data_IF_622640335422
#
_entry.id   IF_622640335422
#
_cell.length_a   1.000
_cell.length_b   1.000
_cell.length_c   1.000
_cell.angle_alpha   90.00
_cell.angle_beta   90.00
_cell.angle_gamma   90.00
#
_symmetry.space_group_name_H-M   'P 1'
#
loop_
_entity.id
_entity.type
_entity.pdbx_description
1 polymer ?
#
# COMPACT_ATOMS: atom_id res chain seq x y z
N UNK A 1 29.18 17.79 -6.14
CA UNK A 1 28.80 17.02 -7.31
C UNK A 1 28.06 16.26 -7.09
N UNK A 2 26.58 16.19 -7.52
CA UNK A 2 25.36 15.72 -7.38
C UNK A 2 25.85 14.49 -8.09
N UNK A 3 26.54 13.36 -7.72
CA UNK A 3 25.60 12.13 -8.86
C UNK A 3 24.36 11.93 -8.78
N UNK A 4 23.61 12.24 -9.55
CA UNK A 4 22.64 11.76 -10.36
C UNK A 4 22.27 9.94 -10.11
N UNK A 5 21.25 9.98 -9.35
CA UNK A 5 21.19 8.68 -9.46
C UNK A 5 19.88 8.21 -10.82
N UNK A 6 20.94 7.85 -11.62
CA UNK A 6 20.94 7.16 -12.68
C UNK A 6 21.21 5.62 -12.51
N UNK A 7 20.49 5.12 -12.02
CA UNK A 7 19.82 3.84 -12.92
C UNK A 7 18.88 3.23 -12.56
N UNK A 8 18.12 2.73 -13.57
CA UNK A 8 16.84 2.22 -13.01
C UNK A 8 16.60 1.52 -12.01
N UNK A 9 16.19 0.90 -10.73
CA UNK A 9 15.90 0.45 -9.71
C UNK A 9 16.33 -0.81 -10.80
N UNK A 10 16.81 -2.15 -9.73
CA UNK A 10 17.01 -3.60 -10.15
C UNK A 10 15.83 -3.90 -10.60
N UNK A 11 14.46 -3.98 -10.43
CA UNK A 11 13.80 -4.43 -10.07
C UNK A 11 12.60 -3.75 -11.07
N UNK A 12 13.00 -3.33 -12.19
CA UNK A 12 12.22 -2.37 -13.29
C UNK A 12 12.96 -3.49 -14.71
N UNK A 13 13.98 -4.42 -14.55
CA UNK A 13 14.42 -5.65 -15.16
C UNK A 13 14.05 -7.08 -14.73
N UNK A 14 12.81 -7.05 -13.86
CA UNK A 14 12.19 -8.27 -13.37
C UNK A 14 11.65 -8.69 -14.63
N UNK A 15 11.37 -9.74 -14.82
CA UNK A 15 10.63 -10.36 -16.26
C UNK A 15 8.85 -10.75 -15.32
N UNK A 16 8.71 -10.48 -14.10
CA UNK A 16 7.19 -10.91 -13.45
C UNK A 16 6.77 -9.93 -12.55
N UNK A 17 5.27 -10.52 -11.77
CA UNK A 17 5.52 -9.85 -10.84
C UNK A 17 5.60 -10.28 -9.26
N UNK A 18 6.22 -9.70 -8.50
CA UNK A 18 6.10 -10.56 -6.84
C UNK A 18 4.68 -10.76 -6.52
N UNK A 19 4.58 -12.18 -5.94
CA UNK A 19 3.04 -12.14 -5.06
C UNK A 19 3.64 -11.86 -3.38
N UNK A 20 2.78 -11.22 -3.15
CA UNK A 20 2.39 -11.02 -1.86
C UNK A 20 1.28 -11.19 -1.41
N UNK A 21 1.09 -11.28 0.10
CA UNK A 21 0.05 -11.58 1.00
C UNK A 21 0.03 -11.04 2.21
N UNK A 22 -1.14 -10.25 3.07
CA UNK A 22 -1.68 -10.27 4.12
C UNK A 22 -2.66 -11.07 4.80
N UNK A 23 -2.23 -11.75 5.72
CA UNK A 23 -2.54 -12.99 6.11
C UNK A 23 -2.90 -13.22 7.65
N UNK A 24 -2.58 -12.76 8.27
CA UNK A 24 -2.80 -12.28 9.91
C UNK A 24 -1.71 -12.81 10.90
N UNK A 25 -1.74 -14.13 10.30
CA UNK A 25 -0.84 -15.06 11.46
C UNK A 25 0.50 -16.10 10.74
N UNK A 26 1.67 -16.08 11.42
CA UNK A 26 2.24 -17.26 9.77
C UNK A 26 1.86 -18.67 10.28
N UNK A 27 1.12 -19.11 11.12
CA UNK A 27 0.69 -20.46 10.73
C UNK A 27 -0.51 -20.73 10.06
N UNK A 28 -1.41 -19.91 10.14
CA UNK A 28 -2.42 -19.76 8.58
C UNK A 28 -1.20 -19.97 7.31
N UNK A 29 -0.43 -19.21 7.35
CA UNK A 29 0.24 -18.58 6.11
C UNK A 29 0.33 -20.18 5.25
N UNK A 30 1.72 -21.04 6.49
CA UNK A 30 2.11 -22.19 6.22
C UNK A 30 0.97 -22.85 5.19
N UNK A 31 0.03 -23.37 5.71
CA UNK A 31 -0.72 -23.82 5.36
C UNK A 31 -1.51 -23.75 3.85
N UNK A 32 -1.55 -22.60 3.43
CA UNK A 32 -2.34 -21.71 2.70
C UNK A 32 -1.28 -21.96 1.54
N UNK A 33 -0.15 -22.03 1.82
CA UNK A 33 1.02 -21.70 0.93
C UNK A 33 1.50 -23.31 0.15
N UNK A 34 0.98 -24.07 1.53
CA UNK A 34 1.13 -25.89 0.76
C UNK A 34 -0.02 -25.74 0.00
N UNK A 35 -1.02 -25.29 0.32
CA UNK A 35 -2.63 -25.60 -0.46
C UNK A 35 -1.86 -25.15 -2.01
N UNK A 36 -1.44 -23.66 -2.16
CA UNK A 36 -1.29 -23.27 -3.17
C UNK A 36 -0.67 -24.29 -4.05
N UNK A 37 0.46 -24.75 -3.30
CA UNK A 37 1.45 -25.00 -4.33
C UNK A 37 3.00 -23.79 -4.16
N UNK A 38 2.87 -22.77 -3.45
CA UNK A 38 3.13 -21.70 -4.42
C UNK A 38 3.65 -20.75 -3.19
N UNK A 39 4.59 -20.09 -2.60
CA UNK A 39 4.96 -19.24 -1.61
C UNK A 39 4.67 -17.83 -1.87
N UNK A 40 5.04 -17.12 -1.19
CA UNK A 40 4.94 -15.20 -1.25
C UNK A 40 6.21 -14.99 -1.20
N UNK A 41 6.28 -13.53 -2.40
CA UNK A 41 7.74 -12.26 -2.03
C UNK A 41 7.98 -11.76 -0.73
N UNK A 42 6.53 -11.63 -0.41
CA UNK A 42 6.16 -10.09 0.17
C UNK A 42 5.47 -10.62 0.93
N UNK A 43 5.66 -10.57 2.24
CA UNK A 43 4.51 -10.71 3.42
C UNK A 43 4.13 -9.33 4.00
N UNK A 44 2.89 -9.14 3.98
CA UNK A 44 2.53 -7.49 4.74
C UNK A 44 2.06 -7.88 6.49
N UNK A 45 2.06 -6.52 6.69
CA UNK A 45 1.42 -6.17 8.53
C UNK A 45 1.50 -4.73 8.00
N UNK A 46 0.38 -4.75 9.33
CA UNK A 46 -0.24 -3.39 9.68
C UNK A 46 0.52 -2.88 11.07
N UNK A 47 0.77 -1.87 10.97
CA UNK A 47 1.34 -1.31 12.22
C UNK A 47 0.83 0.13 12.65
N UNK A 48 0.79 -0.05 13.84
CA UNK A 48 0.04 1.40 14.64
C UNK A 48 1.22 2.15 14.81
N UNK A 49 1.32 3.13 14.81
CA UNK A 49 2.19 4.22 15.82
C UNK A 49 1.62 3.89 17.37
N UNK A 50 3.35 4.23 17.95
CA UNK A 50 3.14 4.08 19.91
C UNK A 50 4.09 2.66 19.77
N UNK A 51 3.91 1.72 19.13
CA UNK A 51 4.75 0.68 19.55
C UNK A 51 6.38 1.03 18.94
N UNK A 52 7.83 0.68 19.90
CA UNK A 52 9.06 0.76 19.23
C UNK A 52 9.23 -0.15 18.22
N UNK A 53 9.86 0.11 17.06
CA UNK A 53 10.79 -0.95 16.69
C UNK A 53 10.92 -1.72 17.29
N UNK A 54 10.52 -3.61 16.10
CA UNK A 54 10.55 -4.65 16.23
C UNK A 54 11.53 -5.06 15.01
N UNK A 55 12.18 -5.87 15.16
CA UNK A 55 12.88 -6.21 13.73
C UNK A 55 12.22 -8.21 13.49
N UNK A 56 11.64 -8.33 14.64
CA UNK A 56 10.96 -9.84 15.18
C UNK A 56 10.38 -10.32 13.85
N UNK A 57 9.21 -9.67 13.29
CA UNK A 57 8.70 -9.79 11.65
C UNK A 57 10.14 -9.61 10.45
N UNK A 58 10.58 -8.55 10.79
CA UNK A 58 11.43 -8.34 9.65
C UNK A 58 12.49 -9.92 9.41
N UNK A 59 13.04 -9.96 10.48
CA UNK A 59 14.02 -11.06 10.61
C UNK A 59 13.22 -12.57 10.04
N UNK A 60 12.15 -12.31 10.75
CA UNK A 60 10.99 -13.79 10.34
C UNK A 60 11.15 -13.98 9.11
N UNK A 61 10.48 -12.88 8.06
CA UNK A 61 10.38 -13.04 6.72
C UNK A 61 11.84 -12.85 5.69
N UNK A 62 13.06 -11.92 5.88
CA UNK A 62 14.28 -12.53 5.97
C UNK A 62 14.86 -14.06 6.13
N UNK A 63 14.50 -14.41 6.57
CA UNK A 63 14.77 -16.11 6.91
C UNK A 63 14.70 -16.84 6.14
N UNK A 64 13.19 -16.48 5.62
CA UNK A 64 12.54 -17.42 4.56
C UNK A 64 12.61 -16.95 2.71
N UNK A 65 13.19 -15.83 2.83
CA UNK A 65 13.99 -15.07 1.64
C UNK A 65 12.79 -14.51 1.12
N UNK A 66 11.68 -13.61 2.15
CA UNK A 66 10.23 -12.61 1.98
C UNK A 66 11.12 -11.30 2.63
N UNK A 67 10.69 -10.40 1.45
CA UNK A 67 10.52 -8.26 1.97
C UNK A 67 9.14 -8.46 2.53
N UNK A 68 9.47 -7.73 3.69
CA UNK A 68 8.42 -6.93 4.76
C UNK A 68 7.90 -6.16 3.60
N UNK A 69 6.31 -6.06 3.54
CA UNK A 69 5.63 -4.71 3.71
C UNK A 69 4.84 -4.57 4.63
N UNK A 70 5.91 -3.25 5.29
CA UNK A 70 4.73 -2.52 6.36
C UNK A 70 4.01 -1.07 6.03
N UNK A 71 2.97 -1.23 5.99
CA UNK A 71 1.27 -0.42 6.22
C UNK A 71 1.82 0.51 7.68
N UNK A 72 2.42 1.37 7.72
CA UNK A 72 2.36 2.32 8.81
C UNK A 72 1.14 3.26 9.01
N UNK A 73 0.66 2.66 10.19
CA UNK A 73 -0.47 3.65 10.56
C UNK A 73 -0.08 4.72 11.54
N UNK A 74 -0.35 6.43 11.31
CA UNK A 74 -0.40 6.54 12.42
C UNK A 74 -1.71 6.81 13.22
N UNK A 75 -1.91 6.35 13.80
CA UNK A 75 -3.38 5.93 14.90
C UNK A 75 -3.03 6.92 16.14
N UNK A 76 -2.89 7.88 16.29
CA UNK A 76 -2.36 8.61 17.43
C UNK A 76 -3.73 8.14 18.42
N UNK A 77 -2.79 7.25 19.26
CA UNK A 77 -3.77 6.90 20.97
C UNK A 77 -4.62 8.39 21.38
N UNK A 78 -5.52 7.92 22.31
CA UNK A 78 -6.04 9.32 23.15
C UNK A 78 -5.02 10.30 24.11
N UNK A 79 -4.23 10.62 23.18
CA UNK A 79 -2.59 11.29 24.10
C UNK A 79 -3.36 12.88 23.72
N UNK A 80 -3.00 13.70 24.70
CA UNK A 80 -3.16 15.03 24.84
C UNK A 80 -2.48 16.23 23.72
N UNK A 81 -1.25 15.14 23.27
CA UNK A 81 -0.01 15.49 22.70
C UNK A 81 -1.06 15.88 21.00
N UNK A 82 -1.98 15.41 20.61
CA UNK A 82 -3.23 16.03 18.94
C UNK A 82 -3.73 16.37 19.25
N UNK A 83 -4.37 16.62 20.59
CA UNK A 83 -5.64 17.52 20.92
C UNK A 83 -5.42 18.92 20.40
N UNK A 84 -4.13 19.47 20.83
CA UNK A 84 -3.49 20.70 20.49
C UNK A 84 -3.44 21.03 18.74
N UNK A 85 -3.66 20.03 18.18
CA UNK A 85 -4.01 20.29 16.34
C UNK A 85 -5.03 20.06 15.87
N UNK A 86 -5.91 20.19 17.04
CA UNK A 86 -7.56 20.58 16.73
C UNK A 86 -8.03 18.91 15.65
N UNK A 87 -7.11 17.76 15.87
CA UNK A 87 -6.76 16.38 15.27
C UNK A 87 -6.53 16.65 14.07
N UNK A 88 -5.82 17.47 13.77
CA UNK A 88 -5.08 17.54 11.95
C UNK A 88 -3.54 17.02 12.53
N UNK A 89 -3.41 15.79 12.35
CA UNK A 89 -2.63 14.76 12.82
C UNK A 89 -1.28 14.58 11.75
N UNK A 90 -1.53 15.01 10.27
CA UNK A 90 -0.61 15.67 9.54
C UNK A 90 0.70 16.85 9.96
N UNK A 91 -0.47 18.02 10.57
CA UNK A 91 0.72 18.75 10.86
C UNK A 91 1.30 18.89 12.18
N UNK A 92 0.64 17.98 13.10
CA UNK A 92 1.70 17.43 14.50
C UNK A 92 2.72 16.80 13.55
N UNK A 93 2.89 16.06 12.79
CA UNK A 93 4.08 15.28 12.17
C UNK A 93 5.14 16.18 11.46
N UNK A 94 4.27 17.44 11.06
CA UNK A 94 5.33 18.26 9.68
C UNK A 94 6.10 19.66 11.19
N UNK A 95 5.41 19.63 12.13
CA UNK A 95 6.09 20.12 13.32
C UNK A 95 6.94 19.85 14.00
N UNK A 96 6.98 18.04 14.02
CA UNK A 96 7.95 17.59 14.22
C UNK A 96 7.53 17.00 16.06
N UNK A 97 6.46 16.78 16.45
CA UNK A 97 6.26 16.30 17.80
C UNK A 97 6.24 14.37 17.56
N UNK A 98 6.61 13.99 16.77
CA UNK A 98 7.12 12.69 16.65
C UNK A 98 8.27 12.34 16.15
N UNK A 99 9.29 12.81 16.19
CA UNK A 99 10.30 13.17 15.27
C UNK A 99 11.52 11.90 16.12
N UNK A 100 11.15 11.93 17.30
CA UNK A 100 11.97 10.87 18.15
C UNK A 100 11.56 10.04 18.15
N UNK A 101 9.60 9.24 17.78
CA UNK A 101 9.90 8.26 17.19
C UNK A 101 10.06 7.75 16.22
N UNK A 102 9.81 8.27 14.83
CA UNK A 102 10.22 8.15 13.51
C UNK A 102 11.56 8.01 13.37
N UNK A 103 12.64 8.86 14.24
CA UNK A 103 13.87 8.73 14.23
C UNK A 103 15.04 7.17 14.76
N UNK A 104 14.15 7.12 15.69
CA UNK A 104 14.12 5.40 16.55
C UNK A 104 13.90 4.23 15.30
N UNK A 105 12.69 4.26 14.49
CA UNK A 105 11.87 3.60 13.21
C UNK A 105 13.45 3.66 12.74
N UNK A 106 13.51 4.60 11.93
CA UNK A 106 14.79 4.67 11.01
C UNK A 106 15.70 4.34 11.34
N UNK A 107 16.66 4.49 12.42
CA UNK A 107 17.98 4.06 13.05
C UNK A 107 17.71 2.02 13.02
N UNK A 108 16.57 2.05 13.47
CA UNK A 108 16.29 0.44 13.40
C UNK A 108 16.38 0.09 12.06
N UNK A 109 15.37 0.65 11.41
CA UNK A 109 15.26 -0.22 9.41
C UNK A 109 16.80 0.41 8.43
N UNK A 110 17.78 1.19 9.47
CA UNK A 110 19.32 1.10 8.99
C UNK A 110 19.72 -0.15 9.46
N UNK A 111 20.00 -0.31 10.85
CA UNK A 111 20.27 -1.43 11.52
C UNK A 111 19.82 -3.03 10.93
N UNK A 112 18.52 -3.04 10.20
CA UNK A 112 18.40 -3.98 10.00
C UNK A 112 18.59 -4.52 8.43
N UNK A 113 19.15 -3.17 7.39
CA UNK A 113 20.01 -3.53 6.48
C UNK A 113 19.66 -4.35 5.53
N UNK A 114 18.18 -4.29 5.07
CA UNK A 114 17.25 -5.11 4.49
C UNK A 114 16.33 -4.61 3.20
N UNK A 115 16.27 -4.89 2.38
CA UNK A 115 14.91 -4.10 1.67
C UNK A 115 13.61 -4.41 2.41
N UNK A 116 12.99 -3.03 2.77
CA UNK A 116 11.68 -3.34 3.35
C UNK A 116 10.73 -2.11 2.43
N UNK A 117 9.40 -2.71 2.04
CA UNK A 117 8.62 -1.82 1.55
C UNK A 117 7.92 -1.48 2.89
N UNK A 118 7.89 -0.03 2.97
CA UNK A 118 6.95 0.96 3.80
C UNK A 118 5.89 1.72 3.61
N UNK A 119 4.31 1.79 3.34
CA UNK A 119 3.62 2.31 3.21
C UNK A 119 3.05 3.00 4.67
N UNK A 120 3.47 4.58 4.19
CA UNK A 120 2.85 5.40 5.32
C UNK A 120 1.81 5.90 4.91
N UNK A 121 0.57 6.00 5.68
CA UNK A 121 -0.75 7.26 5.34
C UNK A 121 -1.08 6.58 3.94
N UNK A 122 -1.35 5.61 4.16
CA UNK A 122 -2.07 4.86 2.84
C UNK A 122 -3.73 5.08 2.73
N UNK A 123 -4.43 5.25 1.59
CA UNK A 123 -5.66 5.46 0.79
C UNK A 123 -5.87 7.10 1.89
N UNK A 124 -5.00 8.05 1.27
CA UNK A 124 -5.13 9.36 2.16
C UNK A 124 -6.34 10.17 1.45
N UNK A 125 -6.63 9.95 0.27
CA UNK A 125 -7.92 10.11 -1.00
C UNK A 125 -9.14 9.69 -0.10
N UNK A 126 -9.28 8.74 0.99
CA UNK A 126 -10.55 8.41 1.58
C UNK A 126 -11.11 9.41 2.79
N UNK A 127 -11.95 9.16 3.46
CA UNK A 127 -12.53 9.99 4.49
C UNK A 127 -12.71 8.77 5.94
N UNK A 128 -11.72 8.10 6.06
CA UNK A 128 -11.65 7.24 7.26
C UNK A 128 -10.52 7.09 8.08
N UNK A 129 -9.25 7.37 7.55
CA UNK A 129 -8.17 7.24 8.29
C UNK A 129 -7.91 9.07 9.23
N UNK A 130 -7.11 8.85 10.15
CA UNK A 130 -6.90 10.27 10.72
C UNK A 130 -6.14 11.09 9.83
N UNK A 131 -5.12 10.33 8.92
CA UNK A 131 -4.37 11.07 7.93
C UNK A 131 -4.98 11.57 6.08
N UNK A 132 -6.22 11.66 6.16
CA UNK A 132 -7.18 11.67 5.34
C UNK A 132 -6.97 13.25 4.99
N UNK A 133 -6.83 13.17 3.61
CA UNK A 133 -7.18 14.90 3.42
C UNK A 133 -7.91 15.63 3.72
N UNK A 134 -9.03 15.14 3.52
CA UNK A 134 -10.55 15.44 4.02
C UNK A 134 -10.35 15.84 5.82
N UNK A 135 -9.95 15.61 6.72
CA UNK A 135 -9.61 15.52 7.96
C UNK A 135 -8.68 16.41 8.19
N UNK A 136 -7.59 16.80 7.39
CA UNK A 136 -6.70 18.01 7.44
C UNK A 136 -6.30 19.11 6.85
N UNK A 137 -7.96 19.50 6.34
CA UNK A 137 -7.67 20.67 6.05
C UNK A 137 -8.60 20.58 4.40
N UNK A 138 -8.78 19.42 4.24
CA UNK A 138 -9.63 19.34 2.61
C UNK A 138 -9.55 19.91 1.63
N UNK A 139 -10.14 20.28 1.01
CA UNK A 139 -10.25 21.89 -0.07
C UNK A 139 -9.93 22.99 -0.01
N UNK A 140 -9.66 23.24 1.53
CA UNK A 140 -9.47 24.48 1.81
C UNK A 140 -7.69 25.30 0.89
N UNK A 141 -7.67 26.08 1.17
CA UNK A 141 -7.06 26.95 -0.09
C UNK A 141 -6.26 28.06 1.47
N UNK A 142 -6.24 28.36 2.47
CA UNK A 142 -5.86 29.81 2.91
C UNK A 142 -5.52 29.03 4.30
N UNK A 143 -5.48 27.86 4.98
CA UNK A 143 -5.23 27.52 6.11
C UNK A 143 -4.41 26.70 6.11
N UNK A 144 -3.03 26.83 5.24
CA UNK A 144 -2.36 26.08 5.43
C UNK A 144 -1.29 26.30 3.89
N UNK A 145 0.22 26.36 3.95
CA UNK A 145 1.09 26.92 2.95
C UNK A 145 0.72 27.38 1.78
N UNK A 146 0.36 27.03 0.43
CA UNK A 146 -0.09 27.66 -0.91
C UNK A 146 -1.71 28.16 -1.09
N UNK A 147 -1.68 29.58 -1.52
CA UNK A 147 -3.37 29.95 -1.55
C UNK A 147 -3.63 29.03 -3.11
N UNK A 148 -2.94 28.50 -3.94
CA UNK A 148 -3.22 27.93 -4.94
C UNK A 148 -3.18 26.41 -4.97
N UNK A 149 -3.14 25.77 -3.88
CA UNK A 149 -3.50 24.23 -3.38
C UNK A 149 -4.43 23.93 -2.18
N UNK A 150 -4.97 22.54 -2.52
CA UNK A 150 -5.66 22.20 -1.02
C UNK A 150 -4.98 21.48 0.26
N UNK A 151 -5.38 22.76 0.91
CA UNK A 151 -4.69 22.53 2.64
C UNK A 151 -4.35 20.64 2.64
N UNK A 152 -5.57 20.07 2.63
CA UNK A 152 -5.65 18.57 2.81
C UNK A 152 -4.35 17.45 2.54
N UNK A 153 -4.40 17.63 0.88
CA UNK A 153 -3.54 17.32 -0.10
C UNK A 153 -1.86 17.91 0.21
N UNK A 154 -1.75 19.08 0.56
CA UNK A 154 -0.36 19.67 0.64
C UNK A 154 -0.05 19.43 1.90
N UNK A 155 -0.75 19.42 3.58
CA UNK A 155 -0.15 18.26 4.62
C UNK A 155 0.36 17.20 4.08
N UNK A 156 -0.92 16.02 3.73
CA UNK A 156 -0.06 15.11 3.63
C UNK A 156 1.27 15.06 2.96
N UNK A 157 1.81 15.67 1.88
CA UNK A 157 2.43 16.07 0.89
C UNK A 157 4.18 16.21 1.74
N UNK A 158 3.90 17.41 2.71
CA UNK A 158 4.70 17.23 3.30
C UNK A 158 5.18 16.77 4.56
N UNK A 159 3.90 15.99 5.57
CA UNK A 159 3.72 14.86 6.28
C UNK A 159 4.92 13.61 6.11
N UNK A 160 4.45 13.60 4.91
CA UNK A 160 5.41 12.25 3.98
C UNK A 160 6.70 12.66 4.26
N UNK A 161 6.99 13.79 2.87
CA UNK A 161 8.33 14.09 2.53
C UNK A 161 9.39 14.09 4.18
N UNK A 162 8.76 15.11 5.29
CA UNK A 162 9.51 15.16 6.62
C UNK A 162 9.95 13.69 7.40
N UNK A 163 8.93 12.99 7.26
CA UNK A 163 9.28 11.39 7.34
C UNK A 163 10.40 10.58 6.91
N UNK A 164 10.06 10.88 5.67
CA UNK A 164 11.32 10.44 4.39
C UNK A 164 12.62 10.74 4.75
N UNK A 165 12.64 12.28 4.85
CA UNK A 165 14.11 13.17 5.36
C UNK A 165 14.27 12.56 6.96
N UNK A 166 13.54 12.28 7.91
CA UNK A 166 14.07 11.76 8.89
C UNK A 166 15.37 10.28 8.71
N UNK A 167 14.09 9.45 7.71
CA UNK A 167 14.91 7.95 7.29
C UNK A 167 16.07 8.53 6.50
N UNK A 168 16.10 9.23 5.70
CA UNK A 168 17.22 9.45 4.68
C UNK A 168 18.54 9.98 5.42
N UNK A 169 18.70 10.80 6.49
CA UNK A 169 18.75 11.42 7.51
C UNK A 169 19.85 10.44 8.59
N UNK A 170 18.88 9.41 8.90
CA UNK A 170 19.15 8.20 9.79
C UNK A 170 20.39 6.58 8.79
N UNK A 171 20.59 7.30 7.45
CA UNK A 171 20.58 6.29 6.29
C UNK A 171 20.16 5.06 6.62
N UNK A 172 18.98 4.55 6.42
CA UNK A 172 17.83 4.38 6.04
C UNK A 172 17.46 3.58 4.93
N UNK A 173 18.73 3.18 3.83
CA UNK A 173 18.87 3.70 2.73
C UNK A 173 18.17 1.93 1.85
N UNK A 174 18.29 1.50 2.81
CA UNK A 174 17.08 0.05 2.01
C UNK A 174 15.57 0.52 2.05
N UNK A 175 15.30 0.96 3.07
CA UNK A 175 13.70 1.41 2.41
C UNK A 175 13.17 1.71 1.29
N UNK A 176 12.02 1.09 1.36
CA UNK A 176 11.43 1.17 0.09
C UNK A 176 9.99 1.92 0.14
N UNK A 177 10.34 3.33 -0.36
CA UNK A 177 8.78 4.15 -0.27
C UNK A 177 7.56 3.95 -1.22
N UNK A 178 6.49 3.43 -0.61
CA UNK A 178 5.75 3.21 -1.11
C UNK A 178 4.48 3.92 -0.77
N UNK A 179 4.00 5.21 -2.02
CA UNK A 179 2.85 5.97 -1.28
C UNK A 179 1.49 5.09 -2.67
N UNK A 180 0.27 4.99 -1.98
CA UNK A 180 -0.91 4.29 -1.81
C UNK A 180 -2.05 4.91 -1.85
N UNK A 181 -2.94 5.72 -2.54
CA UNK A 181 -4.55 6.14 -2.71
C UNK A 181 -5.21 5.09 -2.89
N UNK A 182 -6.40 4.85 -2.30
CA UNK A 182 -7.69 4.07 -2.70
C UNK A 182 -8.35 4.39 -3.93
N UNK A 183 -8.07 3.15 -4.71
CA UNK A 183 -8.76 3.13 -6.25
C UNK A 183 -10.63 2.91 -5.69
N UNK A 184 -11.24 3.06 -6.87
CA UNK A 184 -11.30 4.04 -8.11
C UNK A 184 -11.14 5.24 -7.44
N UNK A 185 -10.21 5.44 -8.33
CA UNK A 185 -9.96 7.44 -7.93
C UNK A 185 -11.07 8.36 -8.56
N UNK A 186 -11.57 8.31 -9.47
CA UNK A 186 -12.88 8.75 -9.78
C UNK A 186 -14.22 8.74 -8.90
N UNK A 187 -14.64 7.94 -8.08
CA UNK A 187 -15.49 7.84 -7.55
C UNK A 187 -15.07 8.25 -6.27
N UNK A 188 -14.16 8.30 -5.53
CA UNK A 188 -13.13 9.31 -4.54
C UNK A 188 -13.51 10.68 -4.85
N UNK A 189 -13.11 11.54 -6.14
CA UNK A 189 -13.15 12.33 -6.21
C UNK A 189 -13.98 12.82 -6.56
N UNK A 190 -15.31 12.57 -6.85
CA UNK A 190 -16.60 13.05 -7.25
C UNK A 190 -17.64 12.98 -5.97
N UNK A 191 -17.01 12.11 -4.66
CA UNK A 191 -17.33 11.97 -3.25
C UNK A 191 -17.02 13.06 -2.35
N UNK A 192 -15.75 13.50 -2.58
CA UNK A 192 -15.05 14.44 -1.48
C UNK A 192 -14.58 15.95 -2.41
N UNK A 193 -14.96 15.96 -3.53
CA UNK A 193 -15.04 17.13 -4.33
C UNK A 193 -13.30 17.14 -5.33
N UNK A 194 -13.36 17.51 -6.34
CA UNK A 194 -12.14 17.85 -7.33
C UNK A 194 -10.83 17.84 -6.75
N UNK A 195 -10.63 18.94 -6.08
CA UNK A 195 -9.39 18.74 -5.04
C UNK A 195 -8.55 17.71 -4.59
N UNK A 196 -9.70 16.33 -4.44
CA UNK A 196 -9.38 15.43 -3.91
C UNK A 196 -9.01 14.20 -4.84
N UNK A 197 -8.23 14.36 -5.33
CA UNK A 197 -7.37 14.00 -7.09
C UNK A 197 -5.76 13.18 -6.59
N UNK A 198 -5.90 11.71 -6.82
CA UNK A 198 -4.83 11.15 -6.30
C UNK A 198 -3.39 12.34 -6.47
N UNK A 199 -3.31 12.66 -7.87
CA UNK A 199 -1.95 13.77 -8.02
C UNK A 199 -1.58 14.85 -7.42
N UNK A 200 -2.77 15.52 -6.39
CA UNK A 200 -2.33 16.11 -5.13
C UNK A 200 -1.79 16.24 -3.74
N UNK A 201 -1.90 14.83 -4.04
CA UNK A 201 -1.23 13.79 -3.09
C UNK A 201 0.23 13.46 -3.30
N UNK A 202 0.46 13.58 -4.33
CA UNK A 202 1.99 13.15 -4.73
C UNK A 202 3.11 14.04 -4.09
N UNK A 203 3.91 13.05 -3.13
CA UNK A 203 5.24 13.75 -2.78
C UNK A 203 6.33 14.08 -3.46
N UNK A 204 6.29 13.61 -4.86
CA UNK A 204 7.13 13.76 -6.10
C UNK A 204 8.03 12.46 -6.19
N UNK A 205 9.10 12.46 -7.17
CA UNK A 205 9.95 10.82 -7.42
C UNK A 205 10.97 11.01 -6.75
N UNK A 206 11.67 11.92 -5.95
CA UNK A 206 12.50 11.79 -5.30
C UNK A 206 12.08 11.21 -3.29
N UNK A 207 10.62 11.18 -3.78
CA UNK A 207 10.19 10.75 -1.98
C UNK A 207 9.53 9.44 -2.24
N UNK A 208 9.48 8.82 -3.29
CA UNK A 208 8.35 7.75 -3.79
C UNK A 208 8.93 6.59 -4.74
N UNK A 209 9.63 5.20 -4.28
CA UNK A 209 10.42 3.99 -4.90
C UNK A 209 9.02 3.05 -5.62
N UNK A 210 7.59 3.38 -4.86
CA UNK A 210 6.92 2.67 -5.78
C UNK A 210 5.55 2.99 -5.36
N UNK A 211 5.12 3.39 -7.06
CA UNK A 211 3.44 3.69 -7.08
C UNK A 211 2.44 2.54 -6.40
N UNK A 212 1.84 2.70 -5.62
CA UNK A 212 0.52 2.13 -5.42
C UNK A 212 -0.84 2.38 -5.86
N UNK A 213 -1.79 1.02 -5.44
CA UNK A 213 -3.05 1.77 -5.13
C UNK A 213 -3.64 0.16 -4.65
N UNK A 214 -4.77 0.28 -3.12
CA UNK A 214 -5.62 -0.74 -3.07
C UNK A 214 -7.49 -0.73 -3.62
N UNK A 215 -7.67 -1.24 -3.65
CA UNK A 215 -8.78 -2.03 -4.44
C UNK A 215 -10.01 -3.04 -4.27
N UNK A 216 -11.15 -3.08 -3.97
CA UNK A 216 -11.64 -4.40 -3.54
C UNK A 216 -12.88 -4.85 -4.23
N UNK A 217 -12.89 -5.73 -5.08
CA UNK A 217 -14.65 -6.24 -5.47
C UNK A 217 -15.27 -6.49 -4.31
N UNK A 218 -16.14 -5.69 -3.55
CA UNK A 218 -17.06 -5.52 -2.83
C UNK A 218 -18.07 -6.75 -3.04
N UNK A 219 -18.69 -6.52 -3.97
CA UNK A 219 -19.91 -7.84 -4.52
C UNK A 219 -21.24 -7.46 -4.12
N UNK A 220 -22.33 -8.43 -3.60
CA UNK A 220 -23.11 -7.74 -3.29
C UNK A 220 -23.18 -7.94 -1.79
N UNK A 221 -21.77 -8.18 -0.94
CA UNK A 221 -21.15 -8.22 0.34
C UNK A 221 -22.43 -7.44 1.29
N UNK A 222 -22.60 -7.40 2.98
CA UNK A 222 -23.33 -6.70 3.59
C UNK A 222 -23.01 -5.63 3.73
N UNK A 223 -21.39 -5.37 4.21
CA UNK A 223 -20.81 -4.38 4.14
C UNK A 223 -20.76 -3.42 2.98
N UNK A 224 -20.41 -4.08 1.62
CA UNK A 224 -20.38 -3.26 0.32
C UNK A 224 -22.15 -2.62 0.49
N UNK A 225 -23.21 -3.30 0.35
CA UNK A 225 -24.23 -2.79 0.20
C UNK A 225 -24.36 -1.59 1.53
N UNK A 226 -23.91 -0.81 2.25
CA UNK A 226 -23.63 0.39 2.70
C UNK A 226 -23.43 1.45 1.98
N UNK A 227 -22.66 1.12 1.21
CA UNK A 227 -22.04 2.42 0.24
C UNK A 227 -22.29 1.86 -1.56
N UNK A 228 -23.73 0.95 -1.43
CA UNK A 228 -24.06 0.44 -2.87
C UNK A 228 -23.37 -0.02 -3.67
N UNK A 229 -22.48 -0.97 -3.02
CA UNK A 229 -20.90 -1.89 -3.90
C UNK A 229 -21.91 -2.61 -4.89
N UNK A 230 -21.46 -3.02 -5.94
CA UNK A 230 -21.89 -4.57 -7.17
C UNK A 230 -21.05 -5.44 -6.96
N UNK A 231 -20.83 -6.28 -7.64
CA UNK A 231 -19.80 -7.27 -8.55
C UNK A 231 -19.07 -6.08 -9.58
N UNK A 232 -17.79 -5.95 -9.33
CA UNK A 232 -17.02 -5.43 -10.18
C UNK A 232 -15.79 -5.80 -10.54
N UNK A 233 -15.71 -6.18 -11.96
CA UNK A 233 -14.25 -6.44 -12.00
C UNK A 233 -12.92 -6.42 -12.38
N UNK A 234 -11.78 -6.71 -11.74
CA UNK A 234 -10.79 -6.41 -11.54
C UNK A 234 -10.46 -5.05 -12.70
N UNK A 235 -10.76 -5.20 -14.04
CA UNK A 235 -10.61 -4.00 -14.60
C UNK A 235 -11.09 -2.50 -14.20
N UNK A 236 -12.26 -2.98 -14.41
CA UNK A 236 -13.20 -2.18 -13.79
C UNK A 236 -12.70 -1.15 -12.12
N UNK A 237 -12.36 -1.79 -11.66
CA UNK A 237 -11.60 -1.09 -10.39
C UNK A 237 -10.29 0.07 -10.51
N UNK A 238 -9.56 -1.24 -11.83
CA UNK A 238 -8.19 -0.59 -11.53
C UNK A 238 -8.15 0.37 -12.76
N UNK A 239 -8.23 0.03 -13.64
CA UNK A 239 -8.15 0.56 -15.42
C UNK A 239 -7.37 2.20 -14.89
N UNK A 240 -8.71 2.29 -14.59
CA UNK A 240 -9.13 4.26 -14.61
C UNK A 240 -7.42 4.74 -13.79
N UNK A 241 -7.21 3.93 -12.32
CA UNK A 241 -6.51 4.51 -11.12
C UNK A 241 -4.69 4.05 -11.50
N UNK A 242 -4.81 2.79 -12.49
CA UNK A 242 -3.90 2.75 -13.32
C UNK A 242 -3.03 3.53 -14.23
N UNK A 243 -4.08 3.95 -15.35
CA UNK A 243 -3.84 5.14 -16.14
C UNK A 243 -3.31 6.83 -15.48
N UNK A 244 -4.27 6.51 -14.27
CA UNK A 244 -3.77 8.06 -13.60
C UNK A 244 -2.29 8.15 -12.75
N UNK A 245 -2.13 6.83 -12.50
CA UNK A 245 -0.27 6.38 -11.81
C UNK A 245 0.59 6.52 -13.05
N UNK A 246 0.18 5.99 -13.79
CA UNK A 246 0.88 6.51 -14.96
C UNK A 246 1.67 7.09 -15.62
N UNK A 247 0.14 8.08 -15.56
CA UNK A 247 0.55 9.65 -15.96
C UNK A 247 1.53 10.21 -14.51
N UNK A 248 1.38 10.27 -13.37
CA UNK A 248 1.88 10.53 -12.69
C UNK A 248 3.54 10.62 -12.92
N UNK A 249 3.75 9.32 -12.57
CA UNK A 249 5.32 8.53 -13.16
C UNK A 249 4.87 7.65 -14.10
N UNK A 250 5.04 7.34 -15.56
CA UNK A 250 5.36 6.12 -16.18
C UNK A 250 6.80 5.20 -15.92
N UNK A 251 7.81 5.46 -15.53
CA UNK A 251 8.91 4.51 -14.69
C UNK A 251 8.92 3.79 -13.46
N UNK A 252 7.89 4.73 -13.21
CA UNK A 252 8.40 3.42 -11.43
C UNK A 252 7.40 2.38 -11.08
N UNK A 253 7.93 1.52 -10.85
CA UNK A 253 6.90 0.40 -10.77
C UNK A 253 6.03 0.35 -9.85
N UNK A 254 4.59 -0.17 -10.31
CA UNK A 254 3.36 -0.15 -9.49
C UNK A 254 2.88 -1.20 -8.69
N UNK A 255 2.72 -1.49 -7.33
CA UNK A 255 2.31 -2.63 -6.76
C UNK A 255 0.81 -2.12 -5.91
N UNK A 256 0.15 -3.09 -5.88
CA UNK A 256 -1.29 -3.49 -5.17
C UNK A 256 -1.31 -3.72 -4.46
N UNK A 257 -1.42 -2.58 -3.45
CA UNK A 257 -0.75 -2.85 -1.83
C UNK A 257 -2.21 -3.60 -1.22
N UNK A 258 -3.08 -3.75 -1.76
CA UNK A 258 -4.33 -4.60 -1.06
C UNK A 258 -5.70 -4.46 -1.78
N UNK A 259 -5.67 -6.07 -2.39
CA UNK A 259 -7.04 -6.35 -3.60
C UNK A 259 -7.15 -7.85 -2.65
N UNK A 260 -8.84 -7.99 -3.07
CA UNK A 260 -9.47 -9.18 -2.80
C UNK A 260 -10.61 -8.97 -3.51
N UNK A 261 -11.35 -9.90 -3.50
CA UNK A 261 -12.93 -10.24 -3.84
C UNK A 261 -13.66 -11.06 -3.14
N UNK A 262 -15.01 -10.56 -2.77
CA UNK A 262 -16.19 -11.33 -2.08
C UNK A 262 -16.36 -12.71 -3.37
N UNK A 263 -16.77 -13.44 -2.37
CA UNK A 263 -17.89 -14.63 -3.18
C UNK A 263 -19.41 -14.17 -3.33
N UNK A 264 -19.71 -13.07 -2.55
CA UNK A 264 -21.31 -12.69 -2.87
C UNK A 264 -21.25 -11.66 -3.94
N UNK A 265 -22.43 -12.14 -4.86
CA UNK A 265 -22.90 -11.44 -6.22
C UNK A 265 -22.34 -11.97 -7.36
N UNK A 266 -21.27 -12.76 -7.58
CA UNK A 266 -20.65 -13.34 -8.62
C UNK A 266 -19.39 -14.77 -8.40
N UNK A 267 -18.93 -14.81 -9.68
CA UNK A 267 -17.68 -16.03 -9.31
C UNK A 267 -16.93 -15.46 -8.99
N UNK A 268 -16.08 -15.68 -7.57
CA UNK A 268 -14.75 -15.64 -7.24
C UNK A 268 -13.80 -15.97 -8.05
N UNK A 269 -13.87 -17.44 -8.66
CA UNK A 269 -12.92 -17.93 -9.46
C UNK A 269 -12.80 -17.63 -10.78
N UNK A 270 -13.57 -17.22 -11.24
CA UNK A 270 -13.94 -16.61 -12.16
C UNK A 270 -13.14 -15.34 -12.40
N UNK A 271 -13.14 -14.07 -11.33
CA UNK A 271 -12.98 -13.12 -10.59
C UNK A 271 -11.04 -13.15 -10.85
N UNK A 272 -10.59 -14.36 -10.13
CA UNK A 272 -9.45 -14.30 -9.38
C UNK A 272 -8.61 -14.97 -11.08
N UNK A 273 -8.98 -15.51 -11.98
CA UNK A 273 -8.67 -15.80 -13.12
C UNK A 273 -8.03 -14.67 -14.30
N UNK A 274 -9.43 -13.56 -14.31
CA UNK A 274 -9.38 -12.58 -14.76
C UNK A 274 -8.61 -11.49 -14.40
N UNK A 275 -8.80 -11.37 -12.74
CA UNK A 275 -7.70 -10.74 -12.31
C UNK A 275 -6.28 -10.67 -13.08
N UNK A 276 -5.70 -12.05 -12.50
CA UNK A 276 -3.97 -12.33 -12.87
C UNK A 276 -4.47 -12.14 -14.38
N UNK A 277 -4.91 -12.57 -15.07
CA UNK A 277 -4.96 -12.58 -16.87
C UNK A 277 -4.78 -10.70 -16.93
N UNK A 278 -5.64 -10.15 -16.23
CA UNK A 278 -5.55 -8.36 -16.32
C UNK A 278 -4.44 -8.27 -16.13
N UNK A 279 -3.12 -8.15 -15.21
CA UNK A 279 -2.35 -7.78 -14.63
C UNK A 279 -1.29 -8.21 -15.42
N UNK A 280 -0.63 -9.02 -16.64
CA UNK A 280 -0.06 -9.76 -17.13
C UNK A 280 -0.07 -9.16 -18.64
N UNK A 281 -1.32 -9.02 -18.90
CA UNK A 281 -1.56 -8.88 -20.09
C UNK A 281 -1.64 -6.85 -20.63
N UNK A 282 -2.68 -6.40 -19.52
CA UNK A 282 -3.25 -5.11 -19.71
C UNK A 282 -2.34 -4.40 -18.70
N UNK A 283 -1.81 -4.58 -17.45
CA UNK A 283 -1.16 -3.57 -16.29
C UNK A 283 0.68 -4.06 -16.42
N UNK A 284 0.97 -3.88 -17.49
CA UNK A 284 2.31 -4.29 -17.40
C UNK A 284 3.64 -3.27 -16.30
N UNK A 285 3.11 -2.19 -15.83
CA UNK A 285 3.95 -1.58 -14.72
C UNK A 285 3.60 -2.39 -13.35
N UNK A 286 2.82 -3.30 -12.82
CA UNK A 286 2.52 -3.58 -12.11
C UNK A 286 3.48 -5.00 -11.56
N UNK A 287 4.29 -4.46 -10.83
CA UNK A 287 5.29 -5.57 -10.61
C UNK A 287 5.62 -6.00 -9.30
N UNK A 288 4.23 -6.25 -8.32
CA UNK A 288 3.95 -6.81 -7.22
C UNK A 288 2.86 -6.75 -6.98
N UNK A 289 1.97 -7.56 -6.14
CA UNK A 289 0.44 -7.87 -5.55
C UNK A 289 1.00 -7.98 -4.32
N UNK A 290 -0.26 -7.74 -3.45
CA UNK A 290 -0.62 -8.05 -2.07
C UNK A 290 -2.17 -8.55 -1.46
N UNK A 291 -2.43 -9.84 -1.65
CA UNK A 291 -3.50 -10.73 -1.61
C UNK A 291 -4.30 -10.27 -0.08
N UNK A 292 -5.45 -9.35 -0.21
CA UNK A 292 -5.59 -9.20 1.42
C UNK A 292 -6.75 -10.68 1.94
N UNK A 293 -5.50 -11.54 2.61
CA UNK A 293 -6.07 -12.94 2.87
C UNK A 293 -6.83 -13.17 4.23
N UNK A 294 -8.06 -12.41 4.87
CA UNK A 294 -8.61 -12.31 5.79
C UNK A 294 -9.90 -12.48 5.85
N UNK A 295 -10.63 -12.84 6.74
CA UNK A 295 -12.28 -12.70 6.93
C UNK A 295 -12.67 -11.48 7.89
N UNK A 296 -13.20 -10.44 7.27
CA UNK A 296 -12.83 -9.29 8.44
C UNK A 296 -14.66 -8.32 8.02
N UNK A 297 -14.84 -7.54 6.96
CA UNK A 297 -15.66 -6.83 6.68
C UNK A 297 -16.85 -8.18 5.53
N UNK A 298 -16.36 -9.17 5.31
CA UNK A 298 -16.39 -9.82 4.17
C UNK A 298 -15.46 -11.38 4.26
N UNK A 299 -15.67 -12.37 3.58
CA UNK A 299 -14.72 -13.50 3.45
C UNK A 299 -13.69 -12.85 2.38
N UNK A 300 -12.60 -12.76 2.55
CA UNK A 300 -11.48 -12.00 1.26
C UNK A 300 -10.55 -12.94 1.25
N UNK A 301 -10.37 -14.15 2.04
CA UNK A 301 -9.75 -15.23 1.80
C UNK A 301 -9.47 -15.68 0.34
N UNK A 302 -8.61 -16.30 0.31
CA UNK A 302 -8.17 -17.03 -1.26
C UNK A 302 -8.47 -18.17 -0.93
N UNK A 303 -8.66 -19.08 -0.02
CA UNK A 303 -9.83 -20.11 -0.15
C UNK A 303 -10.81 -20.00 0.89
N UNK A 304 -11.55 -19.05 0.74
CA UNK A 304 -12.94 -18.72 1.19
C UNK A 304 -13.67 -19.92 0.39
N UNK A 305 -13.44 -20.56 -0.90
CA UNK A 305 -14.20 -21.54 -1.36
C UNK A 305 -13.24 -22.74 -1.98
N UNK A 306 -13.30 -23.98 -2.19
CA UNK A 306 -12.50 -25.06 -3.12
C UNK A 306 -12.05 -23.84 -4.76
N UNK A 307 -13.40 -23.58 -5.05
CA UNK A 307 -13.21 -23.23 -6.19
C UNK A 307 -11.97 -21.91 -6.79
N UNK A 308 -11.97 -20.77 -5.54
CA UNK A 308 -11.15 -19.81 -5.61
C UNK A 308 -9.77 -20.23 -5.56
N UNK A 309 -9.72 -21.03 -4.25
CA UNK A 309 -8.45 -21.82 -3.93
C UNK A 309 -7.83 -22.10 -5.58
N UNK A 310 -9.00 -23.39 -6.17
CA UNK A 310 -8.17 -23.42 -7.01
C UNK A 310 -7.53 -22.82 -8.44
N UNK A 311 -8.62 -21.98 -8.38
CA UNK A 311 -7.94 -20.71 -9.54
C UNK A 311 -6.95 -19.74 -9.07
N UNK A 312 -7.09 -19.46 -7.82
CA UNK A 312 -5.74 -18.44 -7.53
C UNK A 312 -4.41 -19.94 -7.69
N UNK A 313 -4.33 -20.84 -7.27
CA UNK A 313 -3.53 -21.91 -7.52
C UNK A 313 -2.98 -22.19 -8.54
N UNK A 314 -3.90 -22.24 -9.98
CA UNK A 314 -3.91 -22.33 -11.11
C UNK A 314 -3.16 -21.02 -12.20
N UNK A 315 -3.85 -19.95 -11.45
CA UNK A 315 -3.07 -18.50 -12.04
C UNK A 315 -1.79 -18.25 -11.27
N UNK A 316 -1.25 -18.16 -10.24
CA UNK A 316 0.12 -18.40 -9.89
C UNK A 316 1.19 -19.57 -10.37
N UNK A 317 0.59 -20.61 -11.07
CA UNK A 317 1.65 -21.78 -11.18
C UNK A 317 2.90 -21.47 -11.88
N UNK A 318 2.91 -20.61 -13.03
CA UNK A 318 3.91 -20.17 -13.73
C UNK A 318 5.10 -19.55 -12.95
N UNK A 319 6.43 -19.07 -13.74
CA UNK A 319 7.56 -18.75 -13.25
C UNK A 319 7.42 -17.16 -13.44
N UNK A 320 6.06 -16.27 -13.72
CA UNK A 320 5.93 -15.14 -14.20
C UNK A 320 5.92 -14.51 -12.94
N UNK A 321 4.95 -15.28 -11.82
CA UNK A 321 4.79 -14.93 -10.60
C UNK A 321 5.66 -15.40 -9.39
N UNK A 322 6.55 -14.20 -8.83
CA UNK A 322 7.57 -14.41 -8.42
C UNK A 322 7.41 -14.74 -6.90
N UNK A 323 7.80 -15.33 -6.10
CA UNK A 323 7.69 -16.01 -4.90
C UNK A 323 8.65 -15.92 -3.30
N UNK A 324 9.73 -15.16 -4.50
CA UNK A 324 10.78 -14.77 -3.75
C UNK A 324 11.08 -13.31 -4.15
N UNK A 325 11.89 -12.79 -2.97
CA UNK A 325 12.24 -11.74 -2.75
C UNK A 325 13.99 -11.10 -3.12
N UNK A 326 14.59 -11.33 -4.17
CA UNK A 326 16.16 -10.83 -4.18
C UNK A 326 17.25 -10.36 -2.87
N UNK A 327 18.09 -10.58 -2.81
CA UNK A 327 18.87 -10.42 -1.69
C UNK A 327 18.62 -10.23 -0.31
N UNK A 328 17.27 -10.95 -0.38
CA UNK A 328 16.75 -11.12 1.25
C UNK A 328 17.93 -12.79 2.35
N UNK A 329 17.48 -14.00 1.01
CA UNK A 329 18.60 -14.66 1.32
C UNK A 329 20.37 -14.43 1.43
N UNK A 330 21.39 -15.24 2.11
CA UNK A 330 22.38 -14.79 2.03
C UNK A 330 23.37 -15.84 0.73
#
# INVERSE_FOLDING_TARGET
MNETRSSEPEYANIPGVYLGSFHGTSSSSIKLFNEIGKGVAISASYLNWGSGFNNGFLNSNAYVGRSSFLTWEFMPGSGQRVQAYEGRVLEAITDGLYDDYVTSWAEGMRDFDKPVFLRFGHEMNGDWYPWSGVKNGGGTLDGYGSPDLADGPERYVDAYRHIHDIFSQAGADKVMWVWCPNAPFDAMTQALGSWNIPAAYYPGDDYVDWLCFDGYNWGASAFGQQFNARWTSFEDIFAGSYSELQAINPSKPIIIGEFASTEEGGDKAAWIRDAFDDIRNKFPQIRAIIWFHIAKETDWRINSSDASLKAYAEAVADDYWLSEWPGMLP
#
